data_IF_200820153773
#
_entry.id   IF_200820153773
#
_cell.length_a   1.000
_cell.length_b   1.000
_cell.length_c   1.000
_cell.angle_alpha   90.00
_cell.angle_beta   90.00
_cell.angle_gamma   90.00
#
_symmetry.space_group_name_H-M   'P 1'
#
loop_
_entity.id
_entity.type
_entity.pdbx_description
1 polymer ?
#
# COMPACT_ATOMS: atom_id res chain seq x y z
N UNK A 1 -7.81 35.68 21.12
CA UNK A 1 -6.88 35.67 19.78
C UNK A 1 -7.18 36.15 19.06
N UNK A 2 -6.94 37.78 18.15
CA UNK A 2 -7.93 37.89 17.41
C UNK A 2 -7.59 37.86 16.05
N UNK A 3 -8.99 37.82 15.50
CA UNK A 3 -9.33 37.33 14.13
C UNK A 3 -8.52 38.19 12.71
N UNK A 4 -8.50 39.53 13.24
CA UNK A 4 -7.60 40.80 12.81
C UNK A 4 -5.85 39.95 12.35
N UNK A 5 -5.38 39.59 13.99
CA UNK A 5 -4.15 39.45 13.92
C UNK A 5 -3.54 38.25 13.29
N UNK A 6 -4.07 37.27 13.42
CA UNK A 6 -4.60 35.92 12.51
C UNK A 6 -4.29 35.94 10.75
N UNK A 7 -5.08 37.11 10.43
CA UNK A 7 -4.89 37.15 9.14
C UNK A 7 -3.85 38.44 8.57
N UNK A 8 -3.23 38.69 9.82
CA UNK A 8 -2.09 39.59 9.36
C UNK A 8 -0.77 38.84 9.44
N UNK A 9 -0.71 37.82 10.38
CA UNK A 9 0.45 37.01 10.30
C UNK A 9 0.51 36.34 9.14
N UNK A 10 -0.97 35.62 8.80
CA UNK A 10 -0.77 34.28 7.63
C UNK A 10 -0.68 35.67 6.35
N UNK A 11 -0.90 36.68 5.98
CA UNK A 11 -0.67 37.40 5.08
C UNK A 11 1.30 37.45 5.04
N UNK A 12 1.04 37.79 6.38
CA UNK A 12 3.36 38.20 6.53
C UNK A 12 4.13 36.63 6.03
N UNK A 13 3.21 35.68 6.55
CA UNK A 13 4.05 34.27 6.17
C UNK A 13 4.16 33.89 4.82
N UNK A 14 2.72 34.14 4.13
CA UNK A 14 2.51 34.02 2.60
C UNK A 14 3.11 35.18 1.41
N UNK A 15 3.92 36.13 2.16
CA UNK A 15 4.96 37.28 1.34
C UNK A 15 5.78 36.73 1.20
N UNK A 16 6.47 36.20 2.59
CA UNK A 16 7.88 35.48 2.37
C UNK A 16 8.00 34.07 1.68
N UNK A 17 6.62 33.83 1.41
CA UNK A 17 7.14 32.26 0.08
C UNK A 17 6.87 32.32 -0.75
N UNK A 18 7.80 33.19 -1.81
CA UNK A 18 7.06 33.29 -3.17
C UNK A 18 7.13 32.13 -4.26
N UNK A 19 5.85 31.84 -4.31
CA UNK A 19 6.08 30.70 -5.36
C UNK A 19 6.94 30.35 -6.26
N UNK A 20 7.26 29.60 -6.58
CA UNK A 20 8.59 29.83 -8.15
C UNK A 20 7.98 28.47 -8.24
N UNK A 21 6.91 28.83 -9.73
CA UNK A 21 6.36 27.93 -10.63
C UNK A 21 7.25 27.27 -11.35
N UNK A 22 8.54 27.88 -11.88
CA UNK A 22 9.94 26.51 -12.04
C UNK A 22 9.87 26.07 -11.25
N UNK A 23 10.46 26.03 -10.13
CA UNK A 23 10.63 24.87 -9.29
C UNK A 23 9.69 23.60 -9.28
N UNK A 24 8.17 23.72 -9.35
CA UNK A 24 7.44 22.91 -9.73
C UNK A 24 7.39 22.01 -10.59
N UNK A 25 7.32 23.17 -12.36
CA UNK A 25 8.10 22.08 -13.20
C UNK A 25 9.23 21.47 -12.96
N UNK A 26 10.41 21.50 -12.75
CA UNK A 26 11.56 20.98 -12.47
C UNK A 26 11.52 19.81 -11.55
N UNK A 27 10.25 19.70 -10.94
CA UNK A 27 9.91 18.30 -10.10
C UNK A 27 9.19 17.74 -11.24
N UNK A 28 8.38 18.01 -11.52
CA UNK A 28 7.27 17.42 -12.51
C UNK A 28 8.31 16.62 -13.39
N UNK A 29 9.47 17.52 -14.28
CA UNK A 29 10.59 16.87 -15.08
C UNK A 29 11.23 15.59 -14.63
N UNK A 30 11.77 15.77 -13.31
CA UNK A 30 12.33 14.60 -12.53
C UNK A 30 11.58 13.80 -12.24
N UNK A 31 9.90 13.55 -12.05
CA UNK A 31 9.40 12.96 -12.10
C UNK A 31 9.09 11.72 -13.17
N UNK A 32 8.69 13.05 -14.38
CA UNK A 32 8.70 11.95 -15.82
C UNK A 32 10.05 10.89 -16.18
N UNK A 33 11.37 11.71 -15.85
CA UNK A 33 12.59 11.27 -16.53
C UNK A 33 12.79 9.50 -15.88
N UNK A 34 12.68 10.17 -14.08
CA UNK A 34 12.52 9.08 -13.74
C UNK A 34 11.97 7.64 -13.85
N UNK A 35 10.52 7.50 -14.40
CA UNK A 35 9.58 6.83 -14.76
C UNK A 35 10.25 6.26 -16.25
N UNK A 36 10.55 7.25 -17.38
CA UNK A 36 11.34 6.25 -18.10
C UNK A 36 12.17 5.40 -18.41
N UNK A 37 13.26 5.39 -17.27
CA UNK A 37 14.44 4.77 -17.30
C UNK A 37 13.70 3.10 -16.67
N UNK A 38 12.79 3.43 -15.66
CA UNK A 38 12.23 1.55 -15.12
C UNK A 38 11.89 0.93 -16.22
N UNK A 39 11.07 1.29 -17.28
CA UNK A 39 10.91 0.35 -18.24
C UNK A 39 11.69 -0.12 -19.21
N UNK A 40 12.76 0.50 -19.60
CA UNK A 40 13.76 -0.18 -20.17
C UNK A 40 14.91 -1.52 -19.57
N UNK A 41 14.68 -1.22 -17.87
CA UNK A 41 15.55 -2.49 -17.20
C UNK A 41 14.60 -3.39 -17.38
N UNK A 42 13.07 -4.17 -17.60
CA UNK A 42 12.43 -5.21 -17.77
C UNK A 42 12.59 -6.36 -18.80
N UNK A 43 13.13 -5.83 -19.69
CA UNK A 43 13.82 -6.50 -20.81
C UNK A 43 14.59 -7.55 -20.69
N UNK A 44 15.44 -7.31 -19.88
CA UNK A 44 16.95 -8.01 -19.44
C UNK A 44 17.27 -9.23 -18.64
N UNK A 45 15.62 -10.19 -18.87
CA UNK A 45 15.95 -11.32 -17.79
C UNK A 45 15.36 -12.45 -18.46
N UNK A 46 16.16 -13.38 -19.30
CA UNK A 46 15.68 -14.41 -19.77
C UNK A 46 15.79 -15.40 -19.26
N UNK A 47 14.98 -16.28 -18.58
CA UNK A 47 15.48 -18.26 -17.85
C UNK A 47 16.29 -18.89 -19.05
N UNK A 48 17.23 -19.64 -18.67
CA UNK A 48 18.16 -20.57 -18.92
C UNK A 48 17.21 -21.82 -18.78
N UNK A 49 16.25 -22.34 -19.00
CA UNK A 49 15.70 -24.26 -18.79
C UNK A 49 16.70 -24.48 -18.99
N UNK A 50 17.26 -25.87 -17.57
CA UNK A 50 18.26 -26.75 -17.56
C UNK A 50 17.49 -27.76 -17.77
N UNK A 51 17.01 -28.33 -18.57
CA UNK A 51 16.17 -30.27 -18.84
C UNK A 51 17.78 -30.95 -18.13
N UNK A 52 17.43 -31.64 -17.38
CA UNK A 52 18.04 -32.98 -16.85
C UNK A 52 17.08 -34.38 -16.70
N UNK A 53 16.97 -35.07 -17.86
CA UNK A 53 16.53 -36.27 -17.62
C UNK A 53 17.02 -37.73 -17.40
N UNK A 54 16.29 -38.28 -16.40
CA UNK A 54 16.86 -39.64 -16.36
C UNK A 54 16.05 -40.44 -14.82
N UNK A 55 15.46 -41.59 -14.73
CA UNK A 55 14.48 -42.32 -16.08
C UNK A 55 14.02 -43.14 -15.37
N UNK A 56 12.88 -44.07 -16.01
CA UNK A 56 11.85 -45.07 -15.66
C UNK A 56 11.37 -45.47 -14.53
N UNK A 57 10.19 -45.70 -14.47
CA UNK A 57 9.07 -47.24 -14.89
C UNK A 57 7.22 -46.57 -14.84
N UNK A 58 7.53 -47.16 -16.15
CA UNK A 58 6.28 -48.03 -16.83
C UNK A 58 4.64 -48.12 -15.58
N UNK A 59 3.76 -47.28 -15.64
CA UNK A 59 2.56 -47.79 -14.74
C UNK A 59 1.68 -46.65 -15.75
N UNK A 60 0.58 -46.89 -16.77
CA UNK A 60 -0.74 -46.41 -17.51
C UNK A 60 -1.16 -47.05 -16.70
N UNK A 61 -1.72 -45.29 -15.87
CA UNK A 61 -2.95 -45.23 -15.55
C UNK A 61 -3.66 -43.93 -16.36
N UNK A 62 -4.57 -44.36 -17.36
CA UNK A 62 -4.95 -43.43 -18.17
C UNK A 62 -5.95 -42.71 -17.27
N UNK A 63 -5.03 -41.91 -16.92
CA UNK A 63 -5.91 -40.58 -15.90
C UNK A 63 -6.90 -39.92 -16.98
N UNK A 64 -8.07 -40.01 -16.70
CA UNK A 64 -9.13 -38.76 -17.27
C UNK A 64 -8.59 -37.67 -17.41
N UNK A 65 -8.60 -36.57 -18.43
CA UNK A 65 -8.61 -35.04 -18.18
C UNK A 65 -9.70 -34.60 -17.07
N UNK A 66 -9.62 -34.82 -15.53
CA UNK A 66 -10.22 -34.01 -14.95
C UNK A 66 -10.55 -32.51 -15.14
N UNK A 67 -11.37 -32.02 -15.57
CA UNK A 67 -11.73 -30.91 -15.97
C UNK A 67 -12.08 -30.08 -14.52
N UNK A 68 -11.03 -30.10 -13.19
CA UNK A 68 -11.29 -30.09 -12.33
C UNK A 68 -10.39 -28.67 -12.56
N UNK A 69 -11.56 -27.53 -12.91
CA UNK A 69 -11.53 -26.49 -12.72
C UNK A 69 -10.37 -25.60 -11.41
N UNK A 70 -9.60 -25.30 -11.92
CA UNK A 70 -8.28 -25.10 -10.86
C UNK A 70 -8.57 -23.88 -10.43
N UNK A 71 -9.39 -23.75 -9.19
CA UNK A 71 -9.62 -22.75 -8.35
C UNK A 71 -8.38 -22.24 -8.00
N UNK A 72 -8.13 -20.59 -9.07
CA UNK A 72 -6.99 -20.39 -9.02
C UNK A 72 -6.72 -20.02 -7.56
N UNK A 73 -6.09 -20.65 -6.60
CA UNK A 73 -5.51 -20.17 -5.48
C UNK A 73 -5.45 -19.27 -4.94
N UNK A 74 -6.25 -18.24 -4.19
CA UNK A 74 -6.18 -16.76 -4.01
C UNK A 74 -5.07 -16.91 -3.71
N UNK A 75 -4.32 -15.56 -3.98
CA UNK A 75 -2.77 -15.69 -3.67
C UNK A 75 -2.89 -14.98 -1.67
N UNK A 76 -1.93 -15.20 -0.99
CA UNK A 76 -2.11 -14.87 0.34
C UNK A 76 -1.98 -13.34 0.41
N UNK A 77 -3.24 -12.72 1.36
CA UNK A 77 -2.66 -11.40 1.45
C UNK A 77 -1.85 -11.44 3.15
N UNK A 78 -1.56 -9.89 2.83
CA UNK A 78 -0.59 -9.76 3.70
C UNK A 78 -0.53 -8.14 4.42
N UNK A 79 -0.50 -7.57 5.45
CA UNK A 79 0.04 -6.81 5.84
C UNK A 79 1.39 -6.01 5.96
N UNK A 80 1.53 -5.13 5.80
CA UNK A 80 2.98 -4.83 6.28
C UNK A 80 2.52 -3.63 7.55
N UNK A 81 3.05 -4.23 8.75
CA UNK A 81 3.30 -3.99 9.96
C UNK A 81 4.28 -3.39 10.06
N UNK A 82 3.76 -2.17 11.20
CA UNK A 82 4.90 -1.30 11.77
C UNK A 82 4.09 -1.10 13.23
N UNK A 83 5.41 -1.01 14.26
CA UNK A 83 5.04 -0.44 15.92
C UNK A 83 4.16 1.26 15.63
N UNK A 84 3.67 1.60 16.04
CA UNK A 84 2.93 3.28 15.94
C UNK A 84 3.85 3.75 17.02
N UNK A 85 4.54 4.42 16.51
CA UNK A 85 5.25 5.50 17.76
C UNK A 85 4.30 7.19 17.48
N UNK A 86 3.94 6.59 18.72
CA UNK A 86 2.23 7.77 18.76
C UNK A 86 2.78 9.41 18.96
N UNK A 87 4.22 9.26 19.48
CA UNK A 87 4.98 10.91 18.97
C UNK A 87 5.41 11.10 18.00
N UNK A 88 4.84 10.45 17.11
CA UNK A 88 5.54 11.22 15.75
C UNK A 88 4.27 11.05 14.43
N UNK A 89 3.30 10.81 14.93
CA UNK A 89 2.35 10.81 13.66
C UNK A 89 1.14 12.07 14.07
N UNK A 90 1.17 12.86 13.01
CA UNK A 90 0.76 13.96 12.54
C UNK A 90 -0.63 13.78 12.46
N UNK A 91 -1.87 14.55 12.35
CA UNK A 91 -3.18 13.95 12.22
C UNK A 91 -3.37 14.23 11.02
N UNK A 92 -2.91 13.38 10.17
CA UNK A 92 -3.06 13.40 8.63
C UNK A 92 -4.19 12.08 8.66
N UNK A 93 -5.17 12.29 7.81
CA UNK A 93 -6.25 11.61 7.34
C UNK A 93 -5.97 10.94 5.63
N UNK A 94 -6.11 9.75 5.89
CA UNK A 94 -5.81 9.05 4.29
C UNK A 94 -7.60 8.35 4.39
N UNK A 95 -8.00 8.58 3.28
CA UNK A 95 -9.37 8.20 2.45
C UNK A 95 -9.20 7.65 1.00
N UNK A 96 -10.10 6.49 1.18
CA UNK A 96 -10.01 5.93 -0.26
C UNK A 96 -10.50 4.27 -0.16
N UNK A 97 -10.03 3.52 -1.15
CA UNK A 97 -10.53 2.34 -1.04
C UNK A 97 -9.49 1.37 -0.38
N UNK A 98 -10.08 0.16 0.47
CA UNK A 98 -8.81 -0.91 0.55
C UNK A 98 -8.42 -1.52 -0.77
N UNK A 99 -7.70 -1.91 -1.33
CA UNK A 99 -7.15 -2.35 -2.35
C UNK A 99 -6.17 -3.63 -2.35
N UNK A 100 -6.07 -4.81 -2.52
CA UNK A 100 -5.05 -5.44 -2.32
C UNK A 100 -4.33 -6.07 -3.75
N UNK A 101 -3.09 -5.48 -3.73
CA UNK A 101 -2.15 -5.46 -5.17
C UNK A 101 -2.18 -6.97 -5.71
N UNK A 102 -1.70 -7.13 -6.75
CA UNK A 102 -1.28 -8.84 -7.53
C UNK A 102 -0.52 -9.46 -6.43
N UNK A 103 0.42 -8.46 -5.84
CA UNK A 103 0.89 -9.56 -4.95
C UNK A 103 1.15 -9.71 -3.36
N UNK A 104 -0.50 -9.65 -3.27
CA UNK A 104 -1.74 -9.62 -1.98
C UNK A 104 -1.24 -8.70 -1.07
N UNK A 105 -0.34 -7.47 -1.20
CA UNK A 105 -0.09 -6.17 -0.27
C UNK A 105 -1.60 -5.55 0.22
N UNK A 106 -1.92 -5.31 0.88
CA UNK A 106 -3.24 -4.42 1.53
C UNK A 106 -2.47 -2.72 1.50
N UNK A 107 -3.10 -2.06 0.56
CA UNK A 107 -3.07 -0.71 0.74
C UNK A 107 -4.18 0.05 0.32
N UNK A 108 -4.12 1.22 0.45
CA UNK A 108 -5.45 2.29 -0.35
C UNK A 108 -4.97 2.87 -1.25
N UNK A 109 -6.30 2.85 -2.07
CA UNK A 109 -6.04 3.24 -3.25
C UNK A 109 -7.39 4.96 -3.02
N UNK A 110 -6.51 5.69 -3.16
CA UNK A 110 -6.84 7.42 -2.50
C UNK A 110 -7.92 7.81 -3.89
N UNK A 111 -9.05 8.30 -3.86
CA UNK A 111 -9.90 8.85 -4.51
C UNK A 111 -9.29 9.68 -5.75
N UNK A 112 -9.17 9.21 -7.00
CA UNK A 112 -7.97 9.71 -8.06
C UNK A 112 -6.76 9.68 -7.91
N UNK A 113 -6.28 8.94 -7.01
CA UNK A 113 -5.01 8.76 -6.27
C UNK A 113 -4.61 7.62 -7.24
N UNK A 114 -3.20 7.34 -6.89
CA UNK A 114 -2.46 6.56 -7.38
C UNK A 114 -2.13 5.63 -5.60
N UNK A 115 -2.20 4.09 -5.66
CA UNK A 115 -2.04 3.09 -4.45
C UNK A 115 -1.04 3.62 -3.55
N UNK A 116 -1.16 3.96 -2.38
CA UNK A 116 -0.42 4.54 -1.21
C UNK A 116 -0.37 3.17 -0.38
N UNK A 117 0.98 2.29 -0.07
CA UNK A 117 1.60 1.59 0.47
C UNK A 117 0.82 2.07 2.50
N UNK A 118 0.67 1.00 3.21
CA UNK A 118 0.09 1.48 4.41
C UNK A 118 0.39 0.84 5.34
N UNK A 119 1.16 1.28 6.15
CA UNK A 119 2.00 0.12 7.34
C UNK A 119 0.66 0.06 8.75
N UNK A 120 0.19 -1.13 8.75
CA UNK A 120 -0.83 -1.19 9.97
C UNK A 120 -0.13 -1.03 11.22
N UNK A 121 -1.17 -1.51 12.51
CA UNK A 121 -0.11 -1.82 13.91
C UNK A 121 0.10 -3.33 13.93
N UNK A 122 1.13 -3.83 14.37
CA UNK A 122 1.29 -5.29 14.71
C UNK A 122 0.48 -5.86 15.14
N UNK A 123 -0.88 -5.52 15.73
CA UNK A 123 -1.85 -6.16 16.28
C UNK A 123 -3.10 -6.16 15.61
N UNK A 124 -3.17 -5.82 14.14
CA UNK A 124 -4.09 -5.47 13.03
C UNK A 124 -3.59 -6.68 12.40
N UNK A 125 -4.89 -7.84 11.84
CA UNK A 125 -4.78 -9.07 10.90
C UNK A 125 -5.66 -8.84 9.73
N UNK A 126 -5.14 -9.70 8.64
CA UNK A 126 -5.83 -9.67 6.93
C UNK A 126 -6.09 -10.82 7.09
N UNK A 127 -8.00 -11.01 6.64
CA UNK A 127 -8.13 -12.59 5.82
C UNK A 127 -8.92 -12.51 4.91
N UNK A 128 -9.36 -13.47 4.46
CA UNK A 128 -10.08 -13.19 2.64
C UNK A 128 -11.48 -13.85 3.17
N UNK A 129 -12.15 -13.22 3.32
CA UNK A 129 -13.77 -13.43 3.29
C UNK A 129 -14.24 -14.80 2.39
N UNK A 130 -15.99 -15.06 2.97
CA UNK A 130 -16.36 -16.23 2.02
C UNK A 130 -16.23 -15.65 0.58
N UNK A 131 -16.82 -14.44 0.17
CA UNK A 131 -16.38 -14.10 -1.42
C UNK A 131 -15.03 -14.12 -2.14
N UNK A 132 -13.93 -14.67 -1.06
CA UNK A 132 -12.52 -14.42 -1.29
C UNK A 132 -11.68 -12.90 -1.79
N UNK A 133 -12.76 -11.65 -0.63
CA UNK A 133 -12.33 -10.53 -0.64
C UNK A 133 -11.37 -10.18 0.69
N UNK A 134 -10.29 -9.16 0.56
CA UNK A 134 -9.53 -9.30 1.96
C UNK A 134 -10.35 -8.66 2.84
N UNK A 135 -10.39 -8.60 4.33
CA UNK A 135 -10.90 -7.75 5.16
C UNK A 135 -9.75 -7.59 6.01
N UNK A 136 -9.89 -6.25 6.62
CA UNK A 136 -8.82 -6.37 7.57
C UNK A 136 -9.62 -6.00 9.19
N UNK A 137 -8.75 -6.65 9.87
CA UNK A 137 -9.77 -6.53 11.23
C UNK A 137 -8.73 -5.71 12.01
N UNK A 138 -9.21 -5.19 12.75
CA UNK A 138 -8.57 -4.21 14.06
C UNK A 138 -8.18 -5.59 15.02
N UNK A 139 -7.66 -5.09 16.42
CA UNK A 139 -7.18 -6.01 17.67
C UNK A 139 -8.34 -6.67 17.83
N UNK A 140 -9.47 -6.20 18.32
CA UNK A 140 -10.47 -6.71 18.68
C UNK A 140 -11.25 -7.76 17.86
N UNK A 141 -10.72 -7.59 16.76
CA UNK A 141 -11.81 -9.02 15.90
C UNK A 141 -12.79 -8.20 15.04
N UNK A 142 -13.01 -7.28 15.18
CA UNK A 142 -13.80 -5.75 14.62
C UNK A 142 -13.34 -5.77 13.16
N UNK A 143 -14.61 -6.16 12.03
CA UNK A 143 -14.21 -5.92 10.50
C UNK A 143 -13.59 -4.24 10.39
N UNK A 144 -12.87 -3.46 10.06
CA UNK A 144 -12.22 -2.52 9.89
C UNK A 144 -12.98 -1.95 8.57
N UNK A 145 -12.44 -3.09 7.62
CA UNK A 145 -12.35 -2.47 5.98
C UNK A 145 -12.56 -4.39 5.35
N UNK A 146 -13.36 -3.51 3.99
CA UNK A 146 -13.06 -5.04 2.68
C UNK A 146 -12.63 -4.52 1.71
N UNK A 147 -11.79 -5.49 0.73
CA UNK A 147 -11.31 -5.22 -0.35
C UNK A 147 -12.42 -4.65 -1.24
N UNK A 148 -12.03 -3.33 -2.22
CA UNK A 148 -12.89 -2.31 -3.01
C UNK A 148 -13.78 -1.63 -2.25
N UNK A 149 -14.12 -1.80 -0.91
CA UNK A 149 -14.62 -0.76 -0.01
C UNK A 149 -14.17 0.30 0.44
N UNK A 150 -14.72 1.37 0.60
CA UNK A 150 -14.25 2.83 1.20
C UNK A 150 -14.04 2.06 2.51
N UNK A 151 -12.93 3.56 3.12
CA UNK A 151 -11.82 3.04 4.16
C UNK A 151 -11.43 4.66 4.67
N UNK A 152 -11.39 5.10 6.02
CA UNK A 152 -10.54 6.18 6.41
C UNK A 152 -9.73 5.60 7.45
N UNK A 153 -8.54 6.26 7.62
CA UNK A 153 -7.56 5.98 8.36
C UNK A 153 -7.27 6.89 8.73
N UNK A 154 -6.23 7.55 10.00
CA UNK A 154 -5.68 8.55 10.60
C UNK A 154 -4.42 8.02 10.75
N UNK A 155 -3.56 8.81 11.03
CA UNK A 155 -1.80 8.25 10.78
C UNK A 155 -0.98 9.40 10.05
N UNK A 156 0.33 8.93 9.48
CA UNK A 156 1.46 9.96 9.40
C UNK A 156 1.96 9.37 8.38
N UNK A 157 2.88 10.28 7.56
CA UNK A 157 3.74 9.58 6.35
C UNK A 157 5.34 9.66 7.20
N UNK A 158 5.51 8.19 7.48
CA UNK A 158 6.83 7.62 7.27
C UNK A 158 7.68 7.74 6.59
N UNK A 159 9.20 8.04 7.11
CA UNK A 159 10.27 7.61 5.70
C UNK A 159 11.41 6.48 6.37
N UNK A 160 11.40 5.55 5.98
CA UNK A 160 12.53 4.77 6.42
C UNK A 160 13.95 4.80 6.41
N UNK A 161 14.48 5.97 6.16
CA UNK A 161 15.33 7.18 6.31
C UNK A 161 14.91 7.76 7.93
N UNK A 162 14.00 7.69 8.30
CA UNK A 162 14.12 7.97 9.74
C UNK A 162 14.13 7.19 11.14
N UNK A 163 15.07 7.64 11.86
CA UNK A 163 15.66 6.18 12.80
C UNK A 163 14.63 6.04 13.58
N UNK A 164 13.82 7.26 14.18
CA UNK A 164 12.68 6.73 14.96
C UNK A 164 11.70 5.98 14.33
N UNK A 165 11.39 5.70 13.12
CA UNK A 165 9.91 5.17 12.41
C UNK A 165 10.58 4.27 11.14
N UNK A 166 11.54 3.31 11.56
CA UNK A 166 11.89 2.62 10.04
C UNK A 166 10.70 1.17 9.84
N UNK A 167 10.22 1.32 8.90
CA UNK A 167 9.81 0.25 8.34
C UNK A 167 10.69 -0.74 6.99
N UNK A 168 10.68 -2.17 6.82
CA UNK A 168 11.60 -2.22 5.64
C UNK A 168 11.31 -1.84 4.74
N UNK A 169 12.21 -1.30 4.01
CA UNK A 169 12.03 -0.71 2.44
C UNK A 169 11.98 -2.33 1.43
N UNK A 170 12.61 -3.61 1.75
CA UNK A 170 12.63 -4.40 1.30
C UNK A 170 11.41 -5.28 1.18
N UNK A 171 10.37 -5.07 2.14
CA UNK A 171 9.26 -5.32 2.31
C UNK A 171 8.42 -5.18 0.87
N UNK A 172 7.79 -6.92 0.72
CA UNK A 172 7.11 -6.78 -0.47
C UNK A 172 6.08 -5.59 -0.21
N UNK A 173 5.34 -5.51 0.63
CA UNK A 173 4.22 -4.78 0.76
C UNK A 173 4.35 -3.08 1.06
N UNK A 174 5.95 -2.80 0.70
CA UNK A 174 6.26 -1.42 1.00
C UNK A 174 6.30 -0.88 -0.50
N UNK A 175 5.88 -1.95 -1.21
CA UNK A 175 6.41 -1.70 -2.90
C UNK A 175 7.02 -0.88 -4.04
N UNK A 176 8.11 -0.58 -3.12
CA UNK A 176 9.88 0.06 -3.39
C UNK A 176 9.20 1.56 -3.23
N UNK A 177 8.54 1.61 -2.05
CA UNK A 177 8.20 3.05 -1.75
C UNK A 177 9.45 3.38 -0.72
N UNK A 178 10.05 4.96 -0.75
CA UNK A 178 10.94 5.36 0.64
C UNK A 178 10.07 5.85 1.79
N UNK A 179 8.79 5.61 1.62
CA UNK A 179 7.50 6.22 2.72
C UNK A 179 6.81 5.40 2.68
N UNK A 180 5.76 5.10 3.16
CA UNK A 180 4.37 4.36 3.50
C UNK A 180 3.98 5.69 4.13
N UNK A 181 2.21 5.45 4.69
CA UNK A 181 1.12 5.65 5.43
C UNK A 181 1.00 5.05 6.79
N UNK A 182 1.69 5.63 8.01
CA UNK A 182 1.65 4.38 9.32
C UNK A 182 0.09 4.86 9.95
N UNK A 183 -0.32 4.11 9.70
CA UNK A 183 -1.97 3.67 10.54
C UNK A 183 -1.92 3.84 12.36
N UNK A 184 -2.12 4.99 12.78
CA UNK A 184 -2.17 5.47 13.94
C UNK A 184 -3.50 4.90 14.95
N UNK A 185 -4.73 5.01 14.29
CA UNK A 185 -5.88 5.42 14.91
C UNK A 185 -6.90 5.24 13.03
N UNK A 186 -8.09 4.13 13.77
CA UNK A 186 -9.22 4.13 12.59
C UNK A 186 -10.19 5.46 12.51
N UNK A 187 -10.60 5.98 11.76
CA UNK A 187 -11.26 7.54 11.53
C UNK A 187 -12.89 7.49 11.55
N UNK A 188 -13.15 6.37 11.19
CA UNK A 188 -14.41 6.12 10.60
C UNK A 188 -14.75 4.68 9.86
N UNK A 189 -15.78 4.47 10.79
CA UNK A 189 -16.40 2.88 9.96
C UNK A 189 -17.69 3.45 8.82
N UNK A 190 -18.16 3.54 7.85
CA UNK A 190 -18.76 3.74 7.08
C UNK A 190 -19.20 2.18 6.82
N UNK A 191 -20.04 1.90 8.04
CA UNK A 191 -20.61 0.73 8.58
C UNK A 191 -21.18 -0.42 7.39
N UNK A 192 -20.61 -1.20 6.61
CA UNK A 192 -20.84 -2.32 5.89
C UNK A 192 -22.67 -2.39 6.23
N UNK A 193 -23.30 -1.35 5.28
CA UNK A 193 -24.70 -1.56 5.12
C UNK A 193 -25.32 -3.20 5.01
N UNK A 194 -25.70 -3.65 5.78
CA UNK A 194 -26.28 -5.20 5.80
C UNK A 194 -27.62 -4.83 4.25
#
# INVERSE_FOLDING_TARGET
MDEQALREALRSEAAEHAFDPAAVGRAIERGRAHRRRRRTALLAVAPVVALTAAGGVAAVLRSEPSDDGTEAASAPVQLLTQLTNPGLVFDARLEGALTVTDDGCVAITPIGGAIVPVAWPPEWTVQRDEDGRAVVYDPRGGALAREDGPVGVGGGMVNAAAEAAAFDPAHPCALGASRVFQVAEPLYLLGFGR
#
